data_IF_898330207574
#
_entry.id   IF_898330207574
#
_cell.length_a   1.000
_cell.length_b   1.000
_cell.length_c   1.000
_cell.angle_alpha   90.00
_cell.angle_beta   90.00
_cell.angle_gamma   90.00
#
_symmetry.space_group_name_H-M   'P 1'
#
loop_
_entity.id
_entity.type
_entity.pdbx_description
1 polymer ?
#
# COMPACT_ATOMS: atom_id res chain seq x y z
N UNK A 1 -19.81 -8.34 1.26
CA UNK A 1 -18.42 -7.90 0.39
C UNK A 1 -18.56 -7.82 -1.08
N UNK A 2 -18.03 -6.47 -1.25
CA UNK A 2 -18.43 -6.25 -3.42
C UNK A 2 -17.36 -6.49 -3.59
N UNK A 3 -17.17 -6.93 -4.67
CA UNK A 3 -15.46 -7.12 -5.51
C UNK A 3 -14.64 -5.95 -5.43
N UNK A 4 -15.40 -4.81 -5.31
CA UNK A 4 -14.35 -3.92 -5.27
C UNK A 4 -13.73 -3.63 -4.29
N UNK A 5 -14.11 -3.98 -3.21
CA UNK A 5 -13.71 -4.32 -1.86
C UNK A 5 -12.48 -5.35 -1.27
N UNK A 6 -13.28 -6.48 -1.83
CA UNK A 6 -12.47 -7.67 -2.17
C UNK A 6 -10.63 -7.48 -3.18
N UNK A 7 -10.64 -6.52 -4.08
CA UNK A 7 -10.10 -6.01 -4.69
C UNK A 7 -9.12 -5.70 -3.94
N UNK A 8 -9.66 -4.20 -3.20
CA UNK A 8 -9.17 -2.97 -2.25
C UNK A 8 -8.13 -3.73 -0.99
N UNK A 9 -9.08 -4.35 -0.44
CA UNK A 9 -8.32 -4.82 0.89
C UNK A 9 -7.09 -5.94 0.21
N UNK A 10 -6.73 -7.06 -0.96
CA UNK A 10 -5.81 -7.25 -1.31
C UNK A 10 -4.31 -6.59 -2.05
N UNK A 11 -4.87 -5.43 -2.55
CA UNK A 11 -3.88 -4.54 -3.13
C UNK A 11 -3.42 -4.03 -2.11
N UNK A 12 -4.01 -3.50 -0.75
CA UNK A 12 -3.62 -2.48 0.04
C UNK A 12 -2.59 -3.77 1.05
N UNK A 13 -3.36 -4.83 1.39
CA UNK A 13 -2.48 -5.54 1.78
C UNK A 13 -0.90 -5.94 1.33
N UNK A 14 -1.07 -5.77 0.00
CA UNK A 14 -0.11 -6.54 -1.06
C UNK A 14 1.11 -5.34 -0.61
N UNK A 15 0.54 -3.91 -0.55
CA UNK A 15 1.63 -2.83 -0.31
C UNK A 15 2.34 -2.98 0.78
N UNK A 16 1.35 -2.97 2.15
CA UNK A 16 1.74 -2.86 3.08
C UNK A 16 3.11 -3.94 3.31
N UNK A 17 2.67 -5.52 2.66
CA UNK A 17 4.39 -6.44 2.72
C UNK A 17 5.20 -5.73 1.45
N UNK A 18 4.87 -4.93 0.94
CA UNK A 18 5.80 -4.43 0.09
C UNK A 18 6.91 -3.28 0.49
N UNK A 19 6.17 -2.88 1.81
CA UNK A 19 6.51 -1.73 2.55
C UNK A 19 7.30 -2.42 4.10
N UNK A 20 7.06 -3.60 4.35
CA UNK A 20 7.82 -4.09 5.59
C UNK A 20 9.02 -4.78 5.19
N UNK A 21 8.59 -6.23 4.12
CA UNK A 21 9.90 -6.48 3.09
C UNK A 21 10.40 -5.48 2.81
N UNK A 22 10.66 -4.65 2.12
CA UNK A 22 11.55 -3.37 1.92
C UNK A 22 11.90 -3.85 0.08
N UNK A 23 11.00 -4.68 -0.68
CA UNK A 23 10.75 -4.93 -1.85
C UNK A 23 10.94 -3.83 -2.46
N UNK A 24 11.95 -4.15 -3.59
CA UNK A 24 11.75 -2.75 -4.20
C UNK A 24 12.76 -1.39 -3.99
N UNK A 25 12.69 -1.35 -2.73
CA UNK A 25 14.11 -0.27 -2.50
C UNK A 25 15.26 -0.22 -3.41
N UNK A 26 15.41 -1.35 -3.80
CA UNK A 26 16.91 -1.56 -4.27
C UNK A 26 16.78 -1.76 -6.17
N UNK A 27 15.54 -1.51 -6.61
CA UNK A 27 14.89 -2.01 -8.34
C UNK A 27 15.14 -1.13 -8.60
N UNK A 28 16.03 -0.69 -9.49
CA UNK A 28 16.47 0.28 -10.39
C UNK A 28 15.47 0.80 -11.16
N UNK A 29 14.21 0.30 -11.24
CA UNK A 29 12.90 0.87 -11.32
C UNK A 29 11.99 1.66 -10.67
N UNK A 30 12.41 1.52 -9.72
CA UNK A 30 11.66 2.57 -8.23
C UNK A 30 12.76 3.48 -7.68
N UNK A 31 14.18 3.66 -8.15
CA UNK A 31 14.89 4.15 -7.80
C UNK A 31 15.06 5.55 -7.47
N UNK A 32 13.73 5.93 -9.03
CA UNK A 32 13.57 7.74 -8.54
C UNK A 32 12.66 8.32 -7.19
N UNK A 33 11.74 7.10 -7.17
CA UNK A 33 11.07 7.03 -6.22
C UNK A 33 11.86 7.53 -4.63
N UNK A 34 12.31 6.31 -4.75
CA UNK A 34 13.48 6.07 -3.60
C UNK A 34 14.85 6.96 -3.23
N UNK A 35 14.83 7.55 -4.30
CA UNK A 35 15.81 9.38 -4.32
C UNK A 35 15.19 10.56 -4.06
N UNK A 36 14.05 10.38 -4.12
CA UNK A 36 13.23 11.67 -3.84
C UNK A 36 12.52 11.51 -2.16
N UNK A 37 12.38 10.18 -1.77
CA UNK A 37 12.05 9.81 -0.14
C UNK A 37 12.81 9.48 0.62
N UNK A 38 13.88 8.91 0.33
CA UNK A 38 14.63 7.98 1.17
C UNK A 38 14.52 6.87 0.82
N UNK A 39 15.17 5.52 1.43
CA UNK A 39 15.18 4.52 1.68
C UNK A 39 13.74 3.70 2.71
N UNK A 40 13.86 4.88 3.74
CA UNK A 40 13.12 5.26 4.94
C UNK A 40 11.57 5.59 4.67
N UNK A 41 11.93 6.29 3.43
CA UNK A 41 10.47 7.33 2.79
C UNK A 41 10.03 6.31 2.13
N UNK A 42 10.43 5.76 1.32
CA UNK A 42 9.59 5.01 0.48
C UNK A 42 8.87 4.12 1.23
N UNK A 43 9.58 3.01 2.36
CA UNK A 43 9.12 1.87 3.13
C UNK A 43 7.83 2.74 3.84
N UNK A 44 7.59 3.90 4.08
CA UNK A 44 6.80 4.51 4.90
C UNK A 44 5.68 4.68 3.79
N UNK A 45 5.72 5.78 2.77
CA UNK A 45 5.33 5.85 1.88
C UNK A 45 4.49 4.42 1.41
N UNK A 46 4.94 3.34 0.83
CA UNK A 46 4.13 1.80 0.78
C UNK A 46 3.24 1.71 2.05
N UNK A 47 3.29 2.06 3.18
CA UNK A 47 3.22 0.94 4.25
C UNK A 47 1.57 2.07 4.32
N UNK A 48 1.55 3.42 4.58
CA UNK A 48 0.81 4.81 4.14
C UNK A 48 -0.34 4.42 2.98
N UNK A 49 0.32 4.14 2.16
CA UNK A 49 -0.77 3.71 0.63
C UNK A 49 -1.63 2.70 1.53
N UNK A 50 -1.15 1.59 1.88
CA UNK A 50 -1.45 0.66 2.02
C UNK A 50 -2.89 0.40 3.17
N UNK A 51 -2.18 1.18 4.01
CA UNK A 51 -3.14 1.33 4.94
C UNK A 51 -4.07 2.38 4.87
N UNK A 52 -4.24 3.17 3.94
CA UNK A 52 -5.11 3.94 3.61
C UNK A 52 -6.31 2.94 2.65
N UNK A 53 -6.28 2.07 1.27
CA UNK A 53 -6.50 0.88 0.97
C UNK A 53 -7.45 0.06 1.70
N UNK A 54 -6.47 0.10 2.94
CA UNK A 54 -7.33 -0.85 3.85
C UNK A 54 -8.33 -0.14 4.60
N UNK A 55 -8.06 0.74 5.05
CA UNK A 55 -9.33 2.10 5.98
C UNK A 55 -10.49 2.01 4.80
N UNK A 56 -10.28 2.53 3.46
CA UNK A 56 -10.82 2.26 2.26
C UNK A 56 -11.97 1.34 2.07
N UNK A 57 -11.72 0.66 2.55
CA UNK A 57 -12.37 -1.05 2.39
C UNK A 57 -13.25 -1.27 3.59
N UNK A 58 -12.61 -0.68 4.91
CA UNK A 58 -13.35 -0.89 5.67
C UNK A 58 -14.69 -0.23 5.92
N UNK A 59 -14.18 0.96 5.86
CA UNK A 59 -15.52 2.32 5.40
C UNK A 59 -16.20 2.45 4.32
N UNK A 60 -15.73 1.78 2.80
CA UNK A 60 -17.26 1.19 2.17
C UNK A 60 -17.85 0.08 2.05
N UNK A 61 -17.14 -0.68 3.32
CA UNK A 61 -18.11 -2.25 3.90
C UNK A 61 -19.15 -1.41 4.75
N UNK A 62 -18.53 -0.59 5.82
CA UNK A 62 -19.53 -0.03 6.99
C UNK A 62 -20.14 0.88 6.61
N UNK A 63 -20.56 1.83 5.15
CA UNK A 63 -21.81 2.84 4.80
C UNK A 63 -22.41 1.55 3.90
N UNK A 64 -22.09 0.90 3.56
CA UNK A 64 -22.90 0.00 2.32
C UNK A 64 -23.72 -1.22 2.95
N UNK A 65 -23.45 -1.85 4.20
CA UNK A 65 -24.85 -2.46 4.95
C UNK A 65 -25.90 -1.68 5.32
#
# INVERSE_FOLDING_TARGET
MSKSEMWMSVVGGILMLLGIFKVGTSTRRNRWIVNLLGETGYQIFLIVIGATFLILALFTNVFYE
#
